data_IF_600473781353
#
_entry.id   IF_600473781353
#
_cell.length_a   1.000
_cell.length_b   1.000
_cell.length_c   1.000
_cell.angle_alpha   90.00
_cell.angle_beta   90.00
_cell.angle_gamma   90.00
#
_symmetry.space_group_name_H-M   'P 1'
#
loop_
_entity.id
_entity.type
_entity.pdbx_description
1 polymer ?
#
# COMPACT_ATOMS: atom_id res chain seq x y z
N UNK A 1 41.41 11.60 13.92
CA UNK A 1 40.72 12.66 13.76
C UNK A 1 40.44 13.12 15.24
N UNK A 2 40.36 14.58 15.12
CA UNK A 2 40.08 15.24 16.64
C UNK A 2 38.66 14.91 17.05
N UNK A 3 38.34 15.90 18.22
CA UNK A 3 36.96 15.25 18.64
C UNK A 3 35.77 16.18 17.96
N UNK A 4 36.36 17.42 17.64
CA UNK A 4 35.70 18.61 16.94
C UNK A 4 35.01 17.93 15.59
N UNK A 5 36.15 17.25 14.79
CA UNK A 5 35.55 16.53 13.25
C UNK A 5 34.98 15.70 13.53
N UNK A 6 35.19 14.80 14.38
CA UNK A 6 34.10 13.74 14.84
C UNK A 6 32.70 14.09 15.01
N UNK A 7 32.72 15.06 16.27
CA UNK A 7 31.36 15.64 16.26
C UNK A 7 30.84 16.24 15.53
N UNK A 8 31.16 16.67 14.47
CA UNK A 8 30.79 17.61 13.23
C UNK A 8 30.57 16.55 12.72
N UNK A 9 30.78 15.49 12.07
CA UNK A 9 30.51 14.45 11.29
C UNK A 9 29.06 13.81 11.45
N UNK A 10 29.05 13.30 13.02
CA UNK A 10 28.57 12.93 13.86
C UNK A 10 27.19 13.16 13.74
N UNK A 11 26.64 14.74 13.73
CA UNK A 11 25.93 15.70 13.89
C UNK A 11 25.43 15.97 12.50
N UNK A 12 26.12 16.19 11.38
CA UNK A 12 26.24 15.99 9.92
C UNK A 12 25.12 14.56 9.58
N UNK A 13 25.35 13.54 9.91
CA UNK A 13 25.19 12.47 9.42
C UNK A 13 23.82 12.16 10.39
N UNK A 14 23.52 12.28 11.45
CA UNK A 14 22.53 12.80 12.04
C UNK A 14 21.44 13.60 11.89
N UNK A 15 21.82 14.59 11.54
CA UNK A 15 20.60 15.57 10.68
C UNK A 15 20.64 15.29 9.23
N UNK A 16 21.14 14.55 8.29
CA UNK A 16 20.98 13.79 7.20
C UNK A 16 19.90 12.96 7.33
N UNK A 17 20.25 11.76 8.25
CA UNK A 17 19.48 10.76 8.41
C UNK A 17 17.66 11.27 9.00
N UNK A 18 17.87 11.80 10.03
CA UNK A 18 16.38 12.61 10.55
C UNK A 18 15.72 13.25 9.14
N UNK A 19 16.38 14.44 8.65
CA UNK A 19 15.73 14.55 7.94
C UNK A 19 15.37 13.88 6.67
N UNK A 20 16.08 12.98 5.91
CA UNK A 20 15.38 11.82 5.14
C UNK A 20 14.32 11.41 5.54
N UNK A 21 13.59 10.95 7.04
CA UNK A 21 12.60 10.12 7.18
C UNK A 21 12.04 11.28 8.27
N UNK A 22 11.66 12.33 8.43
CA UNK A 22 10.84 12.96 9.29
C UNK A 22 10.10 14.46 8.10
N UNK A 23 11.15 14.24 7.35
CA UNK A 23 10.96 15.52 6.08
C UNK A 23 9.23 15.07 5.51
N UNK A 24 9.28 13.75 5.09
CA UNK A 24 8.46 13.03 4.24
C UNK A 24 6.84 12.67 5.47
N UNK A 25 7.56 11.71 6.10
CA UNK A 25 6.07 12.24 7.57
C UNK A 25 5.98 13.40 7.74
N UNK A 26 6.61 14.63 8.23
CA UNK A 26 5.76 15.91 8.24
C UNK A 26 5.12 16.50 7.01
N UNK A 27 5.69 16.33 5.88
CA UNK A 27 4.84 16.79 4.57
C UNK A 27 3.58 16.07 5.06
N UNK A 28 3.64 14.46 5.00
CA UNK A 28 2.62 13.49 4.84
C UNK A 28 1.41 14.28 5.83
N UNK A 29 1.94 14.16 7.47
CA UNK A 29 1.70 14.90 8.32
C UNK A 29 0.73 15.86 8.39
N UNK A 30 0.95 16.90 7.57
CA UNK A 30 0.10 17.71 6.88
C UNK A 30 -0.54 17.78 5.73
N UNK A 31 -0.67 16.70 5.07
CA UNK A 31 -1.57 16.21 4.37
C UNK A 31 -1.22 16.33 2.50
N UNK A 32 0.21 16.62 2.60
CA UNK A 32 1.29 16.72 1.40
C UNK A 32 1.32 15.74 0.55
N UNK A 33 0.31 14.48 1.24
CA UNK A 33 0.46 12.81 0.42
C UNK A 33 -0.06 13.67 -1.06
N UNK A 34 0.81 12.65 -2.41
CA UNK A 34 0.15 12.68 -3.60
C UNK A 34 0.16 11.59 -4.20
N UNK A 35 -1.36 11.29 -4.67
CA UNK A 35 -1.54 9.77 -5.28
C UNK A 35 -1.63 10.11 -6.82
N UNK A 36 -0.74 9.24 -7.56
CA UNK A 36 -0.63 9.05 -9.42
C UNK A 36 -1.03 7.27 -9.58
N UNK A 37 -1.07 7.49 -10.11
CA UNK A 37 -1.47 6.02 -11.45
C UNK A 37 -1.19 6.10 -12.47
N UNK A 38 -0.76 4.76 -13.26
CA UNK A 38 -0.80 4.68 -14.67
C UNK A 38 -0.91 3.11 -14.95
N UNK A 39 -0.63 2.95 -16.63
CA UNK A 39 -0.65 1.76 -16.82
C UNK A 39 -1.21 1.92 -18.27
N UNK A 40 -0.81 0.33 -19.17
CA UNK A 40 -1.03 0.00 -20.06
C UNK A 40 -2.22 -1.35 -20.61
N UNK A 41 -2.75 -0.98 -21.84
CA UNK A 41 -3.18 -2.57 -22.00
C UNK A 41 -3.03 -3.30 -23.00
N UNK A 42 -2.13 -3.87 -22.29
CA UNK A 42 -1.27 -5.02 -23.13
C UNK A 42 -1.21 -6.39 -22.28
N UNK A 43 -2.12 -6.70 -22.39
CA UNK A 43 -2.43 -8.66 -21.26
C UNK A 43 -1.59 -9.63 -21.77
N UNK A 44 -0.48 -9.08 -22.33
CA UNK A 44 0.56 -10.18 -22.60
C UNK A 44 1.82 -10.18 -21.52
N UNK A 45 1.70 -8.77 -20.88
CA UNK A 45 2.86 -8.69 -19.70
C UNK A 45 2.06 -8.96 -18.27
N UNK A 46 1.51 -9.67 -18.04
CA UNK A 46 0.51 -10.47 -17.25
C UNK A 46 0.83 -12.18 -16.78
N UNK A 47 1.55 -12.84 -17.58
CA UNK A 47 1.24 -13.94 -17.72
C UNK A 47 2.14 -14.55 -16.33
N UNK A 48 2.36 -14.80 -15.37
CA UNK A 48 2.82 -15.28 -13.62
C UNK A 48 4.18 -15.90 -14.25
N UNK A 49 4.95 -15.07 -13.82
CA UNK A 49 6.83 -15.49 -14.18
C UNK A 49 6.83 -17.00 -13.35
N UNK A 50 8.07 -17.16 -13.35
CA UNK A 50 7.78 -18.97 -12.66
C UNK A 50 8.46 -18.30 -11.59
N UNK A 51 9.55 -17.46 -10.98
CA UNK A 51 9.46 -16.89 -9.46
C UNK A 51 8.29 -15.85 -8.75
N UNK A 52 7.21 -16.24 -9.20
CA UNK A 52 6.18 -15.45 -8.93
C UNK A 52 5.31 -16.53 -8.55
N UNK A 53 5.16 -17.63 -7.16
CA UNK A 53 3.87 -18.31 -6.71
C UNK A 53 3.22 -17.65 -6.16
N UNK A 54 3.02 -16.30 -5.40
CA UNK A 54 2.19 -15.65 -4.92
C UNK A 54 1.50 -15.13 -5.71
N UNK A 55 1.56 -14.49 -6.90
CA UNK A 55 0.87 -13.83 -8.72
C UNK A 55 0.29 -14.80 -8.96
N UNK A 56 1.29 -16.13 -9.30
CA UNK A 56 0.59 -18.11 -9.99
C UNK A 56 -0.55 -17.74 -9.05
N UNK A 57 -0.77 -17.98 -7.76
CA UNK A 57 -1.44 -18.29 -7.18
C UNK A 57 -2.97 -17.28 -7.43
N UNK A 58 -2.43 -15.53 -7.29
CA UNK A 58 -3.85 -15.37 -7.58
C UNK A 58 -4.52 -15.02 -8.83
N UNK A 59 -3.42 -15.02 -9.91
CA UNK A 59 -3.92 -15.59 -10.98
C UNK A 59 -4.77 -16.37 -11.57
N UNK A 60 -5.02 -17.71 -10.65
CA UNK A 60 -5.44 -18.86 -10.73
C UNK A 60 -6.51 -18.56 -10.62
N UNK A 61 -7.03 -18.19 -9.34
CA UNK A 61 -8.14 -17.41 -8.95
C UNK A 61 -8.67 -16.82 -9.38
N UNK A 62 -8.44 -15.59 -9.78
CA UNK A 62 -9.25 -14.20 -11.10
C UNK A 62 -9.54 -14.86 -12.01
N UNK A 63 -8.15 -15.77 -12.82
CA UNK A 63 -9.19 -16.53 -13.65
C UNK A 63 -10.15 -17.34 -13.91
N UNK A 64 -9.93 -18.13 -12.65
CA UNK A 64 -11.19 -19.32 -12.36
C UNK A 64 -12.29 -18.58 -12.28
N UNK A 65 -12.89 -17.56 -11.83
CA UNK A 65 -13.72 -16.60 -11.72
C UNK A 65 -13.94 -15.72 -12.90
N UNK A 66 -13.30 -16.21 -13.97
CA UNK A 66 -14.15 -15.78 -15.17
C UNK A 66 -13.64 -14.03 -15.63
N UNK A 67 -12.36 -13.94 -14.96
CA UNK A 67 -11.80 -12.31 -15.72
C UNK A 67 -10.96 -12.70 -16.39
N UNK A 68 -10.64 -11.75 -17.31
CA UNK A 68 -9.55 -11.56 -18.20
C UNK A 68 -8.45 -10.91 -18.07
N UNK A 69 -7.58 -11.06 -18.62
CA UNK A 69 -5.95 -10.18 -18.25
C UNK A 69 -6.38 -9.01 -19.41
N UNK A 70 -5.81 -7.12 -18.40
CA UNK A 70 -6.16 -6.41 -19.41
C UNK A 70 -4.72 -5.64 -19.70
N UNK A 71 -3.87 -5.42 -18.79
CA UNK A 71 -2.42 -5.31 -18.38
C UNK A 71 -1.87 -5.01 -17.25
N UNK A 72 -1.14 -4.27 -17.23
CA UNK A 72 0.05 -3.86 -16.02
C UNK A 72 -0.64 -2.67 -15.78
N UNK A 73 -0.74 -2.36 -14.48
CA UNK A 73 -0.47 -0.88 -14.08
C UNK A 73 -0.17 -0.56 -12.77
N UNK A 74 0.68 0.39 -12.43
CA UNK A 74 0.83 0.87 -11.41
C UNK A 74 0.21 2.33 -10.46
N UNK A 75 0.84 2.25 -9.25
CA UNK A 75 0.61 3.34 -8.17
C UNK A 75 1.49 3.65 -7.47
N UNK A 76 1.86 5.20 -7.37
CA UNK A 76 2.41 5.72 -6.69
C UNK A 76 1.82 6.87 -5.78
N UNK A 77 2.37 6.85 -4.53
CA UNK A 77 2.02 7.57 -3.64
C UNK A 77 3.37 8.50 -3.24
N UNK A 78 3.16 9.85 -3.30
CA UNK A 78 4.71 11.01 -3.30
C UNK A 78 4.26 11.03 -1.06
N UNK A 79 4.73 11.09 -0.66
CA UNK A 79 5.23 11.15 1.14
C UNK A 79 3.83 10.22 1.60
N UNK A 80 4.41 8.73 1.39
CA UNK A 80 3.69 8.30 2.50
C UNK A 80 4.18 7.96 3.98
N UNK A 81 3.73 8.40 4.75
CA UNK A 81 4.22 8.35 6.05
C UNK A 81 5.97 9.00 5.77
N UNK A 82 6.74 8.13 6.59
CA UNK A 82 8.49 8.28 6.21
C UNK A 82 8.78 7.92 4.73
N UNK A 83 8.17 8.03 3.93
CA UNK A 83 8.35 7.40 2.75
C UNK A 83 8.39 8.52 2.00
N UNK A 84 9.63 8.75 1.27
CA UNK A 84 9.56 9.63 0.09
C UNK A 84 8.49 9.40 -1.04
N UNK A 85 8.65 8.24 -1.65
CA UNK A 85 7.81 7.45 -2.68
C UNK A 85 7.74 6.03 -2.21
N UNK A 86 6.26 5.66 -2.31
CA UNK A 86 5.71 4.24 -2.37
C UNK A 86 5.27 4.07 -3.82
N UNK A 87 6.41 2.81 -4.18
CA UNK A 87 5.38 2.71 -5.36
C UNK A 87 4.92 0.83 -5.80
N UNK A 88 4.54 0.75 -6.71
CA UNK A 88 4.21 -0.51 -6.51
C UNK A 88 3.49 -1.19 -8.23
N UNK A 89 3.68 -1.86 -8.70
CA UNK A 89 3.20 -2.62 -9.32
C UNK A 89 1.55 -3.39 -9.19
N UNK A 90 0.44 -3.26 -10.27
CA UNK A 90 -0.38 -3.91 -10.49
C UNK A 90 -0.55 -4.53 -11.80
N UNK A 91 -1.35 -5.79 -11.73
CA UNK A 91 -1.63 -6.40 -12.51
C UNK A 91 -3.10 -6.75 -12.48
N UNK A 92 -3.70 -5.76 -13.60
CA UNK A 92 -5.44 -5.84 -13.84
C UNK A 92 -5.84 -6.99 -14.82
N UNK A 93 -7.05 -7.49 -14.57
CA UNK A 93 -8.33 -8.11 -15.18
C UNK A 93 -9.19 -6.91 -14.90
N UNK A 94 -10.85 -7.78 -16.13
CA UNK A 94 -11.86 -7.46 -16.24
C UNK A 94 -12.49 -8.84 -16.77
N UNK A 95 -13.23 -8.56 -16.18
CA UNK A 95 -14.94 -9.54 -16.59
C UNK A 95 -16.06 -8.71 -17.25
N UNK A 96 -16.45 -9.02 -18.62
CA UNK A 96 -17.61 -8.49 -19.08
C UNK A 96 -18.52 -8.58 -18.59
N UNK A 97 -18.90 -10.13 -18.29
CA UNK A 97 -20.14 -10.50 -17.56
C UNK A 97 -20.62 -10.05 -16.36
N UNK A 98 -19.15 -9.47 -15.76
CA UNK A 98 -19.88 -8.78 -14.24
C UNK A 98 -19.94 -7.37 -14.10
N UNK A 99 -19.14 -7.00 -15.47
CA UNK A 99 -18.65 -5.48 -15.47
C UNK A 99 -17.67 -4.87 -14.61
N UNK A 100 -16.62 -5.82 -13.94
CA UNK A 100 -15.93 -5.36 -12.75
C UNK A 100 -14.76 -5.66 -13.23
N UNK A 101 -13.97 -5.01 -12.31
CA UNK A 101 -12.51 -5.08 -12.55
C UNK A 101 -11.67 -5.82 -11.41
N UNK A 102 -10.60 -6.80 -11.39
CA UNK A 102 -10.00 -7.25 -10.44
C UNK A 102 -8.29 -6.93 -10.85
N UNK A 103 -8.02 -6.71 -10.25
CA UNK A 103 -6.34 -5.99 -9.53
C UNK A 103 -5.53 -6.76 -8.42
N UNK A 104 -4.21 -7.40 -8.70
CA UNK A 104 -3.13 -8.08 -7.82
C UNK A 104 -2.17 -6.96 -8.03
N UNK A 105 -2.25 -6.51 -6.56
CA UNK A 105 -0.97 -5.53 -5.82
C UNK A 105 0.30 -6.19 -5.44
N UNK A 106 1.70 -5.76 -5.83
CA UNK A 106 2.39 -6.12 -5.28
C UNK A 106 3.23 -5.02 -4.20
N UNK A 107 3.21 -6.01 -3.09
CA UNK A 107 3.67 -4.71 -2.02
C UNK A 107 5.28 -4.47 -2.48
N UNK A 108 5.95 -2.93 -1.80
CA UNK A 108 7.09 -2.78 -2.39
C UNK A 108 7.81 -3.29 -1.41
N UNK A 109 9.62 -3.20 -1.85
CA UNK A 109 10.39 -3.89 -0.71
C UNK A 109 10.11 -3.17 0.68
N UNK A 110 10.50 -3.58 1.75
CA UNK A 110 10.82 -5.10 1.49
C UNK A 110 10.43 -6.51 1.67
N UNK A 111 8.54 -6.21 1.47
CA UNK A 111 7.59 -7.39 1.82
C UNK A 111 8.12 -7.82 0.05
N UNK A 112 7.93 -7.51 -0.84
CA UNK A 112 8.35 -7.74 -1.96
C UNK A 112 7.32 -9.27 -2.56
N UNK A 113 5.94 -9.23 -2.33
CA UNK A 113 5.04 -9.84 -2.34
C UNK A 113 4.11 -9.73 -2.79
N UNK A 114 2.98 -10.41 -3.85
CA UNK A 114 1.86 -10.31 -4.49
C UNK A 114 0.46 -10.53 -3.39
N UNK A 115 -0.15 -9.64 -3.05
CA UNK A 115 -1.09 -9.78 -1.45
C UNK A 115 -2.42 -9.64 -1.50
N UNK A 116 -2.14 -7.61 -1.58
CA UNK A 116 -3.36 -7.20 -1.81
C UNK A 116 -4.17 -7.50 -3.42
N UNK A 117 -5.25 -7.99 -3.09
CA UNK A 117 -6.19 -8.33 -4.25
C UNK A 117 -7.67 -7.66 -4.12
N UNK A 118 -8.07 -6.92 -4.86
CA UNK A 118 -8.99 -6.07 -4.86
C UNK A 118 -10.40 -6.45 -6.31
N UNK A 119 -11.53 -6.00 -6.06
CA UNK A 119 -12.27 -5.64 -6.53
C UNK A 119 -12.96 -4.72 -7.29
N UNK A 120 -13.29 -4.21 -8.22
CA UNK A 120 -13.44 -2.91 -8.69
C UNK A 120 -14.71 -2.72 -9.44
N UNK A 121 -15.93 -1.62 -8.75
CA UNK A 121 -16.44 -1.22 -10.48
C UNK A 121 -16.63 0.11 -10.72
N UNK A 122 -16.25 0.87 -11.54
CA UNK A 122 -16.18 1.92 -11.88
C UNK A 122 -18.04 2.67 -12.57
N UNK A 123 -18.34 3.66 -11.45
CA UNK A 123 -19.77 3.97 -12.30
C UNK A 123 -19.78 5.07 -13.18
N UNK A 124 -20.82 5.35 -13.74
CA UNK A 124 -21.16 6.16 -15.02
C UNK A 124 -20.97 7.76 -14.67
N UNK A 125 -21.22 7.58 -13.36
CA UNK A 125 -20.90 9.24 -12.81
C UNK A 125 -19.70 9.17 -12.11
N UNK A 126 -18.67 8.05 -12.31
CA UNK A 126 -17.37 8.56 -12.02
C UNK A 126 -17.33 8.39 -10.36
N UNK A 127 -17.95 7.80 -9.59
CA UNK A 127 -17.77 6.72 -9.03
C UNK A 127 -17.12 5.57 -8.82
N UNK A 128 -16.59 5.33 -8.19
CA UNK A 128 -15.85 3.82 -7.76
C UNK A 128 -16.18 2.83 -6.47
N UNK A 129 -16.62 1.74 -6.38
CA UNK A 129 -16.48 0.79 -5.67
C UNK A 129 -15.42 -0.10 -5.54
N UNK A 130 -14.44 -0.20 -4.45
CA UNK A 130 -13.62 -0.99 -4.18
C UNK A 130 -13.81 -1.80 -3.22
N UNK A 131 -13.91 -3.56 -3.01
CA UNK A 131 -13.56 -4.54 -2.47
C UNK A 131 -12.54 -5.12 -2.30
N UNK A 132 -11.37 -5.09 -1.26
CA UNK A 132 -10.41 -5.62 -1.18
C UNK A 132 -10.03 -6.67 -0.16
N UNK A 133 -9.49 -7.95 -0.22
CA UNK A 133 -9.46 -9.11 0.36
C UNK A 133 -8.40 -8.98 1.48
N UNK A 134 -7.77 -7.77 1.63
CA UNK A 134 -6.72 -7.23 3.42
C UNK A 134 -7.32 -6.20 4.02
N UNK A 135 -8.48 -5.76 3.78
CA UNK A 135 -9.19 -4.85 5.00
C UNK A 135 -10.63 -5.02 5.16
N UNK A 136 -10.61 -5.25 6.63
CA UNK A 136 -11.59 -5.43 7.28
C UNK A 136 -12.56 -4.20 7.52
N UNK A 137 -12.81 -3.53 6.66
CA UNK A 137 -13.91 -2.12 6.76
C UNK A 137 -15.10 -2.14 5.99
N UNK A 138 -16.01 -1.83 6.53
CA UNK A 138 -17.62 -1.91 6.35
C UNK A 138 -17.83 -0.82 5.68
N UNK A 139 -18.67 -0.62 4.35
CA UNK A 139 -18.43 -0.17 3.33
C UNK A 139 -18.54 1.23 3.75
N UNK A 140 -18.15 2.26 3.17
CA UNK A 140 -18.20 3.91 3.63
C UNK A 140 -19.21 4.06 2.39
N UNK A 141 -20.21 5.76 2.79
CA UNK A 141 -20.92 6.25 1.91
C UNK A 141 -20.28 6.62 0.84
N UNK A 142 -21.59 7.50 -0.12
CA UNK A 142 -20.88 8.12 -1.13
C UNK A 142 -20.21 7.72 -3.18
N UNK A 143 -19.41 8.64 -3.22
CA UNK A 143 -18.67 8.38 -4.90
C UNK A 143 -17.46 7.17 -4.58
N UNK A 144 -17.20 7.06 -3.67
CA UNK A 144 -16.01 6.21 -3.36
C UNK A 144 -16.11 5.35 -2.15
N UNK A 145 -16.74 4.25 -1.95
CA UNK A 145 -16.94 3.17 -1.77
C UNK A 145 -15.40 2.04 -1.73
N UNK A 146 -15.26 1.99 0.06
CA UNK A 146 -13.93 1.25 0.02
C UNK A 146 -14.34 0.26 1.28
N UNK A 147 -14.48 -1.24 0.93
CA UNK A 147 -14.74 -2.24 1.56
C UNK A 147 -13.82 -3.48 1.64
N UNK A 148 -14.01 -4.71 2.87
CA UNK A 148 -13.27 -5.78 2.19
C UNK A 148 -13.69 -6.51 3.47
N UNK A 149 -12.93 -7.80 3.20
CA UNK A 149 -12.65 -9.14 4.44
C UNK A 149 -11.55 -9.77 3.82
N UNK A 150 -10.76 -9.56 5.17
CA UNK A 150 -9.91 -10.54 5.46
C UNK A 150 -9.76 -12.25 4.56
N UNK A 151 -9.52 -12.32 3.35
CA UNK A 151 -9.91 -13.94 3.00
C UNK A 151 -8.50 -14.05 1.74
N UNK A 152 -8.41 -15.37 1.68
CA UNK A 152 -7.36 -15.77 0.72
C UNK A 152 -8.15 -16.44 -0.58
N UNK A 153 -9.79 -16.59 -0.01
CA UNK A 153 -10.55 -17.52 -1.05
C UNK A 153 -11.37 -15.92 -1.87
N UNK A 154 -10.96 -15.77 -3.01
CA UNK A 154 -11.19 -14.72 -3.67
C UNK A 154 -13.04 -14.97 -4.85
N UNK A 155 -13.03 -15.97 -4.40
CA UNK A 155 -14.64 -16.08 -4.77
C UNK A 155 -15.63 -15.25 -3.75
N UNK A 156 -15.78 -15.44 -2.18
CA UNK A 156 -16.16 -14.64 -1.17
C UNK A 156 -15.88 -13.31 -0.96
N UNK A 157 -14.40 -12.87 -1.67
CA UNK A 157 -14.16 -11.40 -1.90
C UNK A 157 -14.92 -10.84 -3.01
N UNK A 158 -15.48 -11.36 -3.95
CA UNK A 158 -15.91 -11.51 -5.14
C UNK A 158 -17.96 -11.14 -4.53
N UNK A 159 -18.05 -12.16 -4.11
CA UNK A 159 -19.25 -12.40 -3.75
C UNK A 159 -19.74 -11.09 -2.56
N UNK A 160 -18.85 -10.14 -2.00
CA UNK A 160 -19.19 -9.31 -0.96
C UNK A 160 -19.35 -8.23 -1.95
N UNK A 161 -18.56 -8.51 -2.70
CA UNK A 161 -18.11 -7.06 -3.95
C UNK A 161 -19.62 -7.50 -5.03
N UNK A 162 -19.77 -7.70 -5.43
CA UNK A 162 -21.13 -8.21 -6.74
C UNK A 162 -22.32 -8.02 -5.70
N UNK A 163 -22.29 -8.47 -4.30
CA UNK A 163 -23.68 -7.98 -3.46
C UNK A 163 -23.78 -6.44 -3.52
N UNK A 164 -22.53 -5.68 -3.18
CA UNK A 164 -23.34 -4.80 -2.95
C UNK A 164 -23.04 -3.67 -4.11
N UNK A 165 -22.29 -4.19 -5.72
CA UNK A 165 -22.53 -3.55 -6.84
C UNK A 165 -23.84 -3.98 -6.85
N UNK A 166 -24.86 -5.09 -6.53
CA UNK A 166 -26.18 -5.10 -7.02
C UNK A 166 -27.06 -3.68 -6.39
N UNK A 167 -26.77 -3.64 -4.91
CA UNK A 167 -27.74 -2.81 -4.06
C UNK A 167 -27.31 -1.35 -4.25
N UNK A 168 -26.52 -1.37 -5.17
CA UNK A 168 -26.11 0.23 -5.45
C UNK A 168 -26.71 0.45 -6.95
N UNK A 169 -26.59 -0.75 -7.95
CA UNK A 169 -27.51 -0.96 -8.77
C UNK A 169 -29.10 -0.57 -8.78
N UNK A 170 -29.85 -1.51 -7.87
CA UNK A 170 -30.80 -1.02 -7.75
C UNK A 170 -31.50 -0.11 -6.61
N UNK A 171 -30.21 0.90 -6.30
CA UNK A 171 -30.21 2.44 -5.84
C UNK A 171 -30.41 3.72 -7.28
N UNK A 172 -30.12 3.38 -8.68
CA UNK A 172 -30.21 3.50 -9.68
C UNK A 172 -28.84 3.77 -10.50
N UNK A 173 -28.07 3.52 -9.93
CA UNK A 173 -26.20 4.13 -10.60
C UNK A 173 -26.07 2.45 -11.76
N UNK A 174 -25.62 3.03 -12.68
CA UNK A 174 -25.16 2.12 -13.71
C UNK A 174 -23.56 2.02 -13.44
N UNK A 175 -23.47 0.39 -13.84
CA UNK A 175 -21.70 0.93 -13.99
C UNK A 175 -21.51 1.09 -15.58
N UNK A 176 -19.93 1.57 -15.48
CA UNK A 176 -19.64 1.85 -16.94
C UNK A 176 -19.52 0.59 -17.82
N UNK A 177 -19.59 0.89 -19.06
CA UNK A 177 -19.63 -0.40 -19.91
C UNK A 177 -18.61 -0.27 -21.29
N UNK A 178 -17.42 0.65 -20.87
CA UNK A 178 -16.43 0.89 -21.77
C UNK A 178 -15.46 -0.37 -21.38
N UNK A 179 -15.26 -0.66 -19.81
CA UNK A 179 -14.85 -1.76 -19.27
C UNK A 179 -13.45 -1.45 -19.72
N UNK A 180 -12.59 0.11 -19.87
CA UNK A 180 -11.06 0.27 -19.91
C UNK A 180 -10.84 0.54 -18.80
N UNK A 181 -8.77 -0.13 -18.98
CA UNK A 181 -8.67 0.26 -17.77
C UNK A 181 -7.94 1.96 -17.29
N UNK A 182 -7.91 2.46 -18.38
CA UNK A 182 -7.88 4.07 -18.72
C UNK A 182 -9.33 4.67 -17.72
N UNK A 183 -10.20 4.13 -18.15
CA UNK A 183 -11.36 4.79 -16.82
C UNK A 183 -11.40 4.61 -15.86
N UNK A 184 -11.16 2.92 -15.41
CA UNK A 184 -10.80 3.41 -13.89
C UNK A 184 -9.81 3.28 -13.43
N UNK A 185 -8.59 3.93 -13.79
CA UNK A 185 -7.11 4.35 -13.51
C UNK A 185 -7.73 6.15 -13.36
N UNK A 186 -8.54 6.61 -13.74
CA UNK A 186 -8.99 7.87 -13.70
C UNK A 186 -9.57 8.22 -12.44
N UNK A 187 -10.89 7.27 -12.65
CA UNK A 187 -11.97 7.34 -11.53
C UNK A 187 -11.14 6.98 -9.86
N UNK A 188 -10.23 5.46 -10.05
CA UNK A 188 -9.25 5.65 -8.93
C UNK A 188 -8.36 7.16 -8.89
N UNK A 189 -7.74 7.30 -9.38
CA UNK A 189 -7.42 8.74 -9.57
C UNK A 189 -8.07 10.25 -8.50
N UNK A 190 -9.09 10.15 -9.12
CA UNK A 190 -10.24 11.15 -8.67
C UNK A 190 -10.36 11.11 -7.09
N UNK A 191 -11.01 9.87 -6.71
CA UNK A 191 -11.17 9.29 -5.75
C UNK A 191 -9.84 8.72 -4.47
N UNK A 192 -8.94 8.11 -5.05
CA UNK A 192 -7.71 7.62 -4.18
C UNK A 192 -6.55 8.65 -3.21
N UNK A 193 -7.07 10.09 -4.19
CA UNK A 193 -6.02 11.22 -3.74
C UNK A 193 -6.44 11.65 -2.36
N UNK A 194 -7.73 11.18 -1.99
CA UNK A 194 -8.77 11.94 -0.77
C UNK A 194 -8.06 11.02 0.21
N UNK A 195 -8.34 9.74 -0.14
CA UNK A 195 -8.13 8.97 1.03
C UNK A 195 -6.54 8.66 1.18
N UNK A 196 -5.69 8.73 0.29
CA UNK A 196 -4.35 8.42 0.68
C UNK A 196 -3.69 9.76 1.26
N UNK A 197 -4.25 11.09 1.25
CA UNK A 197 -4.13 12.13 2.05
C UNK A 197 -3.92 12.10 2.89
N UNK A 198 -5.43 11.31 3.44
CA UNK A 198 -6.07 11.01 4.87
C UNK A 198 -5.08 10.26 5.58
N UNK A 199 -5.02 8.86 5.15
CA UNK A 199 -4.15 8.11 5.72
C UNK A 199 -2.94 8.28 5.38
N UNK A 200 -1.84 9.16 4.83
CA UNK A 200 -0.73 9.72 4.54
C UNK A 200 -0.99 10.28 5.85
N UNK A 201 -1.75 11.47 5.79
CA UNK A 201 -1.73 12.59 7.16
C UNK A 201 -1.44 11.48 8.48
N UNK A 202 -2.61 10.54 8.89
CA UNK A 202 -2.21 9.57 9.55
C UNK A 202 -0.99 8.95 10.18
N UNK A 203 -0.66 8.47 8.92
CA UNK A 203 0.43 7.53 9.37
C UNK A 203 1.84 8.36 9.46
N UNK A 204 1.51 9.74 8.49
CA UNK A 204 2.98 10.84 8.45
C UNK A 204 3.01 11.55 10.82
N UNK A 205 1.65 11.69 11.54
CA UNK A 205 1.41 11.88 12.11
C UNK A 205 1.81 11.27 13.49
N UNK A 206 1.36 9.37 13.38
CA UNK A 206 1.70 8.31 14.07
C UNK A 206 3.58 8.38 13.97
N UNK A 207 3.87 8.38 12.50
CA UNK A 207 5.24 8.30 12.66
C UNK A 207 5.94 9.64 13.49
N UNK A 208 5.59 10.59 13.16
CA UNK A 208 6.24 11.60 13.91
C UNK A 208 6.31 11.64 15.27
N UNK A 209 4.84 11.43 16.30
CA UNK A 209 4.70 11.19 17.89
C UNK A 209 5.72 9.89 18.04
N UNK A 210 5.55 8.51 17.30
CA UNK A 210 6.31 7.71 18.13
C UNK A 210 7.46 7.46 18.08
N UNK A 211 7.94 7.96 16.66
CA UNK A 211 9.92 8.69 16.62
C UNK A 211 10.24 9.46 17.30
N UNK A 212 9.32 10.47 17.35
CA UNK A 212 10.02 12.02 18.04
C UNK A 212 9.74 11.60 19.34
N UNK A 213 8.60 10.63 20.23
CA UNK A 213 9.18 10.43 21.70
C UNK A 213 10.25 9.64 21.92
N UNK A 214 10.32 8.55 21.05
CA UNK A 214 11.56 7.80 21.51
C UNK A 214 12.99 8.59 21.25
N UNK A 215 13.11 9.29 20.14
CA UNK A 215 14.12 10.33 20.08
C UNK A 215 14.85 10.64 21.51
N UNK A 216 12.99 11.78 21.65
CA UNK A 216 13.74 12.64 22.67
C UNK A 216 13.84 11.93 24.03
N UNK A 217 13.49 10.51 24.57
CA UNK A 217 13.28 10.00 25.64
C UNK A 217 15.06 9.27 25.77
N UNK A 218 15.42 8.83 24.57
CA UNK A 218 16.71 8.44 24.62
C UNK A 218 18.31 9.53 24.63
N UNK A 219 17.80 10.64 23.94
CA UNK A 219 19.04 11.52 23.59
C UNK A 219 18.97 12.65 24.90
N UNK A 220 17.42 12.83 25.22
CA UNK A 220 17.35 13.90 26.28
C UNK A 220 18.44 13.44 27.77
N UNK A 221 18.68 12.13 28.25
CA UNK A 221 19.73 12.31 29.44
C UNK A 221 20.84 12.28 28.43
N UNK A 222 21.30 11.83 27.66
CA UNK A 222 22.42 11.98 26.77
C UNK A 222 22.81 13.88 27.03
N UNK A 223 21.87 14.21 26.93
CA UNK A 223 22.48 15.91 26.32
C UNK A 223 22.07 16.83 27.79
N UNK A 224 21.35 16.24 28.67
CA UNK A 224 21.39 16.56 30.31
C UNK A 224 22.61 16.27 30.51
N UNK A 225 23.39 15.24 30.42
CA UNK A 225 24.57 14.86 30.99
C UNK A 225 25.70 15.27 30.77
N UNK A 226 26.16 15.41 28.91
CA UNK A 226 26.90 15.86 28.75
C UNK A 226 26.98 17.30 27.47
N UNK A 227 26.06 17.71 28.05
CA UNK A 227 25.57 19.14 26.62
C UNK A 227 24.70 18.75 25.34
N UNK A 228 24.57 19.65 25.14
CA UNK A 228 23.08 19.14 23.81
C UNK A 228 23.65 19.45 22.49
N UNK A 229 25.25 20.07 22.74
CA UNK A 229 26.38 19.72 21.27
C UNK A 229 27.00 18.52 21.65
N UNK A 230 27.16 18.04 23.06
CA UNK A 230 28.04 16.55 22.50
C UNK A 230 27.92 15.21 21.32
N UNK A 231 28.92 14.72 21.08
CA UNK A 231 28.79 14.02 19.75
C UNK A 231 27.97 12.64 20.01
N UNK A 232 28.10 12.28 21.10
CA UNK A 232 27.12 11.40 22.07
C UNK A 232 25.72 11.27 21.18
N UNK A 233 24.83 12.65 21.74
CA UNK A 233 23.54 12.49 21.28
C UNK A 233 23.15 12.67 19.84
N UNK A 234 24.21 12.60 18.79
CA UNK A 234 24.26 12.09 17.13
C UNK A 234 24.37 11.22 17.27
N UNK A 235 25.20 10.23 17.62
CA UNK A 235 25.29 8.92 18.14
C UNK A 235 24.32 8.36 18.14
N UNK A 236 23.75 8.61 19.45
CA UNK A 236 22.60 7.62 19.81
C UNK A 236 21.01 7.95 19.04
N UNK A 237 20.56 9.10 18.39
CA UNK A 237 20.36 9.49 17.35
C UNK A 237 19.86 8.18 16.37
N UNK A 238 21.66 8.15 15.53
CA UNK A 238 21.65 7.43 14.43
C UNK A 238 22.01 5.69 14.52
N UNK A 239 22.08 5.19 15.73
CA UNK A 239 22.36 3.66 16.53
C UNK A 239 20.63 3.86 16.76
N UNK A 240 20.06 4.59 17.06
CA UNK A 240 18.45 4.17 17.34
C UNK A 240 17.38 4.40 16.03
N UNK A 241 17.87 5.30 14.85
CA UNK A 241 17.39 5.43 13.88
C UNK A 241 17.74 4.37 12.93
N UNK A 242 19.07 3.18 13.13
CA UNK A 242 19.37 2.54 11.98
C UNK A 242 18.64 0.80 12.51
N UNK A 243 18.49 0.96 14.31
CA UNK A 243 17.86 -0.30 14.55
C UNK A 243 16.18 -0.01 14.22
N UNK A 244 15.52 0.80 14.34
CA UNK A 244 14.17 1.19 13.83
C UNK A 244 14.14 0.93 12.68
N UNK A 245 14.66 1.24 11.52
CA UNK A 245 14.86 1.01 10.31
C UNK A 245 15.35 -0.23 9.97
N UNK A 246 15.84 -1.11 10.46
CA UNK A 246 16.46 -2.74 10.65
C UNK A 246 15.20 -3.52 10.66
N UNK A 247 14.31 -2.96 12.09
CA UNK A 247 13.18 -4.09 13.20
C UNK A 247 12.29 -4.02 11.93
N UNK A 248 11.59 -2.67 11.37
CA UNK A 248 10.70 -2.16 10.34
C UNK A 248 10.94 -3.25 8.93
N UNK A 249 12.10 -3.49 8.70
CA UNK A 249 12.86 -3.90 7.62
C UNK A 249 12.36 -5.21 7.79
N UNK A 250 12.64 -5.95 8.95
CA UNK A 250 12.64 -7.42 9.20
C UNK A 250 11.58 -7.76 9.78
N UNK A 251 10.40 -6.83 10.09
CA UNK A 251 8.81 -7.55 10.58
C UNK A 251 8.25 -7.31 9.30
N UNK A 252 8.56 -6.30 8.39
CA UNK A 252 7.77 -6.73 6.97
C UNK A 252 8.27 -7.88 5.77
N UNK A 253 9.88 -8.07 6.33
CA UNK A 253 10.11 -8.85 5.73
C UNK A 253 9.73 -10.75 5.99
N UNK A 254 9.70 -10.66 7.30
CA UNK A 254 9.01 -11.74 8.05
C UNK A 254 7.48 -11.82 8.00
N UNK A 255 6.49 -11.21 8.13
CA UNK A 255 5.21 -10.44 7.47
C UNK A 255 4.53 -11.25 6.13
N UNK A 256 5.83 -11.12 5.44
CA UNK A 256 6.39 -11.41 3.54
C UNK A 256 6.42 -12.72 3.62
N UNK A 257 7.09 -13.05 4.56
CA UNK A 257 7.51 -14.69 4.22
C UNK A 257 6.60 -15.72 5.10
N UNK A 258 5.69 -14.85 5.87
CA UNK A 258 4.26 -15.65 6.51
C UNK A 258 2.83 -15.63 5.75
N UNK A 259 3.36 -14.87 4.82
CA UNK A 259 1.92 -14.61 3.97
C UNK A 259 2.51 -15.71 2.68
N UNK A 260 3.70 -15.82 2.08
CA UNK A 260 3.88 -16.49 1.08
C UNK A 260 4.01 -17.84 1.31
N UNK A 261 4.08 -18.37 2.85
CA UNK A 261 3.55 -19.97 3.55
C UNK A 261 2.41 -20.26 2.98
N UNK A 262 1.32 -18.94 3.36
CA UNK A 262 0.34 -19.11 3.51
C UNK A 262 -0.70 -19.40 2.21
N UNK A 263 -0.03 -18.76 1.41
CA UNK A 263 -0.33 -19.04 -0.07
C UNK A 263 -0.06 -19.88 -0.86
N UNK A 264 1.19 -20.55 -0.41
CA UNK A 264 1.66 -21.91 -1.25
C UNK A 264 1.07 -23.07 -0.50
N UNK A 265 0.58 -23.04 0.87
CA UNK A 265 0.18 -24.07 1.55
C UNK A 265 -1.69 -24.25 1.39
N UNK A 266 -2.11 -23.17 0.94
CA UNK A 266 -3.51 -22.75 0.75
C UNK A 266 -4.04 -23.83 -0.21
N UNK A 267 -4.69 -25.15 -0.32
CA UNK A 267 -4.83 -25.88 -1.19
C UNK A 267 -6.06 -24.97 -2.22
N UNK A 268 -5.63 -25.50 -3.68
CA UNK A 268 -6.32 -25.18 -4.87
C UNK A 268 -7.70 -24.96 -4.27
N UNK A 269 -8.27 -23.98 -4.82
CA UNK A 269 -9.63 -23.81 -4.38
C UNK A 269 -10.50 -24.77 -4.77
N UNK A 270 -11.18 -25.51 -4.45
CA UNK A 270 -12.12 -26.70 -4.49
C UNK A 270 -13.26 -26.37 -5.53
N UNK A 271 -13.46 -27.10 -7.03
CA UNK A 271 -14.40 -26.73 -7.82
C UNK A 271 -15.50 -26.88 -6.87
N UNK A 272 -16.56 -26.14 -6.17
CA UNK A 272 -17.57 -26.27 -5.76
C UNK A 272 -18.29 -26.67 -7.11
N UNK A 273 -18.42 -28.41 -7.70
CA UNK A 273 -19.35 -28.89 -8.34
C UNK A 273 -20.51 -28.67 -8.38
#
# INVERSE_FOLDING_TARGET
MDEPTLSAILWGAAVLFLGWTWVPALISGLGGTRYANGGSDDPTALDPAAGEPDYAFWHRQITGLGYEPVGPAWMRITFHGPEWRFETGVRAFYSRAKQTFAFVQRQPRPMDIWWLTSFATSWQDGGLLLTSNAVDEAPGEGDYIVQGIESTDLAAVQELHLGHKARLEAGGRKADRDGSLTTLLKATEQHAGRMARHVGARLGQTYLATHGAIHLFLSFPVAYMLGPGHWAVAMVNLVLGGILRMSEYTAKRQAANVMRSRLTLAPPSGRHS
#
